data_IF_302387036579
#
_entry.id   IF_302387036579
#
_cell.length_a   1.000
_cell.length_b   1.000
_cell.length_c   1.000
_cell.angle_alpha   90.00
_cell.angle_beta   90.00
_cell.angle_gamma   90.00
#
_symmetry.space_group_name_H-M   'P 1'
#
loop_
_entity.id
_entity.type
_entity.pdbx_description
1 polymer ?
#
# COMPACT_ATOMS: atom_id res chain seq x y z
N UNK A 1 -2.27 6.05 6.45
CA UNK A 1 -1.50 6.39 5.14
C UNK A 1 -2.49 5.53 3.95
N UNK A 2 -2.37 4.08 3.35
CA UNK A 2 -2.81 3.51 2.75
C UNK A 2 -4.06 3.78 2.10
N UNK A 3 -4.62 3.77 3.41
CA UNK A 3 -6.24 3.85 2.78
C UNK A 3 -6.77 5.12 2.18
N UNK A 4 -5.87 6.18 2.53
CA UNK A 4 -6.31 7.56 1.90
C UNK A 4 -5.33 7.87 0.71
N UNK A 5 -4.66 6.70 0.27
CA UNK A 5 -3.95 6.68 -0.79
C UNK A 5 -2.60 7.87 -1.21
N UNK A 6 -2.14 8.26 0.22
CA UNK A 6 -1.43 8.72 0.60
C UNK A 6 -0.03 8.48 0.86
N UNK A 7 0.52 7.49 0.78
CA UNK A 7 1.46 6.30 0.70
C UNK A 7 2.98 7.22 0.15
N UNK A 8 3.13 7.64 -0.47
CA UNK A 8 3.93 8.82 -1.15
C UNK A 8 4.64 9.90 -0.28
N UNK A 9 3.38 10.12 0.55
CA UNK A 9 3.70 11.15 1.40
C UNK A 9 4.20 11.14 2.60
N UNK A 10 4.70 9.64 3.24
CA UNK A 10 5.71 9.11 4.22
C UNK A 10 7.13 9.91 3.47
N UNK A 11 7.07 9.29 2.34
CA UNK A 11 8.47 9.42 1.73
C UNK A 11 8.77 10.48 1.34
N UNK A 12 8.00 11.81 1.07
CA UNK A 12 8.00 12.87 1.24
C UNK A 12 8.30 13.50 2.58
N UNK A 13 7.98 13.13 3.41
CA UNK A 13 7.94 13.53 4.41
C UNK A 13 9.82 13.37 5.18
N UNK A 14 9.80 12.23 4.35
CA UNK A 14 11.41 11.86 5.27
C UNK A 14 12.10 12.43 4.76
N UNK A 15 12.08 13.08 3.67
CA UNK A 15 13.29 13.94 2.43
C UNK A 15 13.04 15.35 3.30
N UNK A 16 12.24 15.88 3.07
CA UNK A 16 11.81 17.25 4.03
C UNK A 16 11.79 17.95 5.15
N UNK A 17 12.61 16.92 5.54
CA UNK A 17 12.82 16.79 7.13
C UNK A 17 14.06 17.77 7.29
N UNK A 18 14.79 17.38 6.59
CA UNK A 18 16.34 18.01 6.16
C UNK A 18 16.24 19.55 6.28
N UNK A 19 15.31 19.84 5.75
CA UNK A 19 14.89 21.60 5.91
C UNK A 19 14.47 21.91 7.41
N UNK A 20 13.63 21.35 8.12
CA UNK A 20 13.63 21.34 9.56
C UNK A 20 14.35 21.25 10.41
N UNK A 21 15.63 20.43 10.04
CA UNK A 21 16.29 20.00 10.71
C UNK A 21 17.49 21.23 11.18
N UNK A 22 17.64 21.47 9.72
CA UNK A 22 18.89 22.70 9.43
C UNK A 22 18.25 24.11 9.80
N UNK A 23 17.06 24.63 9.72
CA UNK A 23 16.83 25.79 10.16
C UNK A 23 16.28 25.64 11.81
N UNK A 24 16.16 24.09 12.62
CA UNK A 24 16.37 24.74 14.13
C UNK A 24 17.52 24.23 14.35
N UNK A 25 18.61 23.64 13.64
CA UNK A 25 19.75 23.89 13.76
C UNK A 25 20.28 24.95 14.11
N UNK A 26 20.27 26.08 13.33
CA UNK A 26 20.29 27.39 13.32
C UNK A 26 20.23 28.27 14.66
N UNK A 27 19.21 27.95 14.85
CA UNK A 27 18.32 28.49 16.24
C UNK A 27 19.15 28.06 17.57
N UNK A 28 18.98 26.51 17.75
CA UNK A 28 19.61 25.81 18.52
C UNK A 28 20.91 26.23 19.14
N UNK A 29 21.71 25.72 17.98
CA UNK A 29 23.48 25.75 17.67
C UNK A 29 24.09 24.20 18.43
N UNK A 30 22.96 23.86 18.88
CA UNK A 30 23.44 22.37 19.27
C UNK A 30 22.68 20.95 18.05
N UNK A 31 23.74 20.08 17.79
CA UNK A 31 22.84 18.73 16.64
C UNK A 31 22.24 17.77 18.27
N UNK A 32 22.32 17.66 19.32
CA UNK A 32 21.83 17.55 20.45
C UNK A 32 20.53 18.13 20.69
N UNK A 33 20.19 18.82 20.52
CA UNK A 33 19.10 19.50 20.94
C UNK A 33 17.56 19.19 20.59
N UNK A 34 16.72 19.51 21.25
CA UNK A 34 15.20 18.93 21.06
C UNK A 34 14.32 19.42 20.28
N UNK A 35 15.17 20.49 19.52
CA UNK A 35 14.68 21.50 18.81
C UNK A 35 14.80 21.15 17.38
N UNK A 36 15.83 20.33 17.35
CA UNK A 36 15.45 19.88 15.87
C UNK A 36 14.86 18.63 15.73
N UNK A 37 13.95 17.97 16.65
CA UNK A 37 12.85 16.99 16.23
C UNK A 37 11.75 18.21 16.21
N UNK A 38 11.88 18.57 17.24
CA UNK A 38 10.30 20.05 16.89
C UNK A 38 10.27 20.50 15.56
N UNK A 39 11.64 21.00 14.52
CA UNK A 39 11.85 21.76 13.17
C UNK A 39 11.88 20.75 12.55
N UNK A 40 12.53 19.27 12.77
CA UNK A 40 11.94 18.13 11.66
C UNK A 40 10.49 17.90 11.41
N UNK A 41 9.93 17.97 12.65
CA UNK A 41 8.21 17.51 12.62
C UNK A 41 7.37 18.59 12.04
N UNK A 42 8.00 20.00 12.40
CA UNK A 42 7.13 21.13 11.62
C UNK A 42 7.56 21.12 10.05
N UNK A 43 8.94 21.05 9.56
CA UNK A 43 8.97 20.53 8.09
C UNK A 43 8.17 19.18 7.44
N UNK A 44 7.59 18.58 7.91
CA UNK A 44 6.94 17.29 7.35
C UNK A 44 5.31 17.86 7.47
N UNK A 45 4.93 18.39 8.49
CA UNK A 45 3.58 19.41 8.33
C UNK A 45 3.51 20.47 7.56
N UNK A 46 4.65 20.93 7.01
CA UNK A 46 5.00 22.05 5.72
C UNK A 46 4.70 21.26 4.39
N UNK A 47 5.24 20.42 4.57
CA UNK A 47 5.23 19.48 3.38
C UNK A 47 4.11 18.90 2.79
N UNK A 48 3.36 18.32 3.69
CA UNK A 48 1.60 17.83 4.16
C UNK A 48 1.02 18.91 3.42
N UNK A 49 0.91 20.03 4.13
CA UNK A 49 0.27 21.35 3.87
C UNK A 49 0.43 22.17 2.36
N UNK A 50 1.83 22.38 2.04
CA UNK A 50 2.19 22.56 0.52
C UNK A 50 1.62 21.16 -0.81
N UNK A 51 2.11 20.27 -0.22
CA UNK A 51 1.25 19.20 -1.28
C UNK A 51 -0.25 19.48 -1.25
N UNK A 52 -0.91 19.86 -0.52
CA UNK A 52 -2.37 19.66 0.28
C UNK A 52 -3.05 20.97 -0.81
N UNK A 53 -2.25 21.91 -0.41
CA UNK A 53 -2.65 23.54 -1.37
C UNK A 53 -3.10 23.36 -2.50
N UNK A 54 -1.56 22.73 -3.14
CA UNK A 54 -0.90 22.23 -4.58
C UNK A 54 -2.01 21.41 -5.26
N UNK A 55 -2.41 20.58 -4.63
CA UNK A 55 -3.45 19.15 -5.61
C UNK A 55 -5.17 20.20 -5.09
N UNK A 56 -5.02 20.81 -4.14
CA UNK A 56 -6.63 21.50 -3.92
C UNK A 56 -6.56 22.33 -5.09
N UNK A 57 -5.79 22.88 -6.03
CA UNK A 57 -6.03 23.52 -7.58
C UNK A 57 -6.44 22.98 -8.14
N UNK A 58 -6.39 21.41 -8.59
CA UNK A 58 -7.03 20.91 -9.45
C UNK A 58 -6.02 20.72 -10.53
N UNK A 59 -4.99 21.77 -10.88
CA UNK A 59 -3.92 21.75 -11.80
C UNK A 59 -2.95 20.41 -11.82
N UNK A 60 -2.73 19.97 -10.77
CA UNK A 60 -1.69 18.78 -10.28
C UNK A 60 -2.26 18.09 -9.82
N UNK A 61 -1.90 16.65 -9.97
CA UNK A 61 -2.04 15.10 -9.31
C UNK A 61 -1.34 15.38 -8.32
N UNK A 62 -1.82 14.33 -6.92
CA UNK A 62 -1.62 14.23 -6.09
C UNK A 62 0.09 14.00 -5.41
N UNK A 63 0.39 12.56 -6.57
CA UNK A 63 1.26 12.30 -6.95
C UNK A 63 2.66 13.22 -7.24
N UNK A 64 1.99 14.03 -7.91
CA UNK A 64 2.98 15.51 -8.87
C UNK A 64 3.09 16.18 -8.24
N UNK A 65 2.36 16.65 -7.32
CA UNK A 65 2.66 17.69 -6.28
C UNK A 65 3.68 17.12 -4.90
N UNK A 66 3.16 15.98 -4.48
CA UNK A 66 4.54 15.23 -4.09
C UNK A 66 5.81 15.46 -4.63
N UNK A 67 5.96 14.78 -5.88
CA UNK A 67 7.36 15.16 -6.03
C UNK A 67 7.70 16.40 -6.64
N UNK A 68 6.82 17.65 -6.65
CA UNK A 68 7.51 19.05 -6.95
C UNK A 68 7.59 19.58 -5.48
N UNK A 69 6.97 19.07 -4.41
CA UNK A 69 7.37 19.97 -3.38
C UNK A 69 8.21 19.39 -2.35
N UNK A 70 8.39 18.12 -2.46
CA UNK A 70 9.64 17.30 -1.08
C UNK A 70 10.92 17.78 -2.06
N UNK A 71 11.36 17.40 -3.31
CA UNK A 71 12.47 18.13 -3.89
C UNK A 71 12.90 19.37 -3.71
N UNK A 72 11.78 20.29 -3.54
CA UNK A 72 12.39 21.69 -3.20
C UNK A 72 12.99 22.06 -2.11
N UNK A 73 11.84 21.34 -0.91
CA UNK A 73 12.17 21.26 0.22
C UNK A 73 13.14 20.85 0.25
N UNK A 74 14.36 19.54 0.61
CA UNK A 74 14.89 18.76 0.32
C UNK A 74 16.63 19.71 -0.54
N UNK A 75 16.45 20.10 -1.58
CA UNK A 75 17.27 21.10 -1.83
C UNK A 75 17.62 22.51 -1.56
N UNK A 76 16.22 22.78 -0.74
CA UNK A 76 16.87 24.15 0.27
C UNK A 76 17.83 23.41 1.17
N UNK A 77 17.24 22.66 1.77
CA UNK A 77 17.88 22.04 2.95
C UNK A 77 19.61 21.77 3.04
N UNK A 78 19.83 21.28 1.59
CA UNK A 78 21.01 21.04 1.13
C UNK A 78 21.55 22.02 0.94
N UNK A 79 21.40 23.09 0.28
CA UNK A 79 21.96 24.61 -0.46
C UNK A 79 21.93 25.23 1.32
N UNK A 80 21.21 24.92 2.11
CA UNK A 80 21.26 25.66 3.24
C UNK A 80 22.79 24.75 4.10
N UNK A 81 23.12 23.38 3.97
CA UNK A 81 24.05 22.91 4.68
C UNK A 81 25.43 23.87 4.21
N UNK A 82 25.07 23.28 3.27
CA UNK A 82 26.68 23.50 2.41
C UNK A 82 26.81 24.77 2.11
N UNK A 83 26.37 25.63 2.47
CA UNK A 83 26.49 27.37 2.50
C UNK A 83 26.99 27.65 4.48
N UNK A 84 26.23 26.99 5.25
CA UNK A 84 26.47 27.51 6.20
C UNK A 84 27.12 26.78 7.18
N UNK A 85 27.21 25.46 6.80
CA UNK A 85 27.49 24.48 8.21
C UNK A 85 28.46 23.95 7.46
N UNK A 86 29.44 24.16 6.98
CA UNK A 86 30.71 23.74 6.23
C UNK A 86 31.86 23.03 7.68
N UNK A 87 31.69 23.55 8.35
CA UNK A 87 32.39 22.83 10.08
C UNK A 87 31.87 21.95 10.84
N UNK A 88 30.65 21.50 10.41
CA UNK A 88 29.96 20.51 10.94
C UNK A 88 29.90 19.39 9.82
N UNK A 89 30.51 18.43 10.50
CA UNK A 89 30.06 17.02 9.73
C UNK A 89 28.64 16.51 10.01
N UNK A 90 27.63 17.13 9.03
CA UNK A 90 26.09 16.37 9.04
C UNK A 90 26.23 15.76 8.46
N UNK A 91 26.68 14.20 8.07
CA UNK A 91 26.98 13.17 7.39
C UNK A 91 25.47 13.02 6.94
N UNK A 92 24.55 13.14 5.83
CA UNK A 92 23.67 13.15 5.15
C UNK A 92 23.51 11.64 5.01
N UNK A 93 24.72 10.72 4.84
CA UNK A 93 24.52 9.65 4.45
C UNK A 93 24.43 8.35 6.19
N UNK A 94 25.02 9.27 6.84
CA UNK A 94 24.18 8.65 8.85
C UNK A 94 22.28 9.07 8.43
N UNK A 95 22.17 10.08 8.66
CA UNK A 95 21.00 10.80 8.78
C UNK A 95 20.19 9.50 7.71
N UNK A 96 20.41 9.17 6.85
CA UNK A 96 19.55 8.77 5.61
C UNK A 96 19.46 6.99 5.75
N UNK A 97 21.12 6.31 6.28
CA UNK A 97 21.12 5.30 6.83
C UNK A 97 20.67 4.64 7.55
N UNK A 98 20.58 5.34 8.83
CA UNK A 98 20.25 5.42 10.20
C UNK A 98 21.31 3.77 10.61
N UNK A 99 22.22 3.26 11.37
CA UNK A 99 22.95 2.63 12.33
C UNK A 99 22.22 2.17 13.29
N UNK A 100 20.93 1.23 13.16
CA UNK A 100 20.53 0.73 13.97
C UNK A 100 21.69 -0.82 14.72
N UNK A 101 22.60 -0.80 14.31
CA UNK A 101 23.52 -1.62 14.96
C UNK A 101 24.47 -0.91 15.81
N UNK A 102 24.48 0.47 15.62
CA UNK A 102 25.04 1.29 16.82
C UNK A 102 23.76 1.82 17.88
N UNK A 103 22.10 1.71 17.77
CA UNK A 103 21.20 1.94 18.59
C UNK A 103 21.44 1.43 20.05
N UNK A 104 22.11 0.09 20.01
CA UNK A 104 22.57 0.07 21.58
C UNK A 104 23.56 0.34 22.50
N UNK A 105 24.47 1.38 21.73
CA UNK A 105 25.62 1.98 22.61
C UNK A 105 25.54 3.64 22.72
N UNK A 106 23.97 3.81 21.90
CA UNK A 106 23.66 5.68 22.76
C UNK A 106 23.02 5.34 23.62
N UNK A 107 23.58 5.53 24.67
CA UNK A 107 22.83 5.00 26.07
C UNK A 107 21.99 6.49 26.65
N UNK A 108 20.78 6.51 27.27
CA UNK A 108 20.43 7.30 28.07
C UNK A 108 21.00 7.21 29.18
N UNK A 109 21.99 8.03 29.56
CA UNK A 109 22.16 8.24 31.77
C UNK A 109 21.54 9.65 32.19
N UNK A 110 20.86 8.80 33.15
CA UNK A 110 20.10 10.46 33.86
C UNK A 110 20.30 10.20 35.50
N UNK A 111 20.54 10.81 36.01
CA UNK A 111 21.71 11.22 37.27
C UNK A 111 22.65 10.26 37.66
N UNK A 112 23.51 9.79 36.45
CA UNK A 112 24.80 8.87 36.64
C UNK A 112 24.19 7.42 36.41
N UNK A 113 23.03 7.34 36.52
CA UNK A 113 22.53 6.13 36.18
C UNK A 113 21.94 5.42 34.85
N UNK A 114 22.64 4.17 33.97
CA UNK A 114 22.77 3.71 32.50
C UNK A 114 21.39 3.41 32.74
N UNK A 115 20.24 3.70 32.06
CA UNK A 115 18.91 3.28 31.98
C UNK A 115 18.74 2.41 30.96
N UNK A 116 19.68 2.75 29.66
CA UNK A 116 19.86 1.95 28.71
C UNK A 116 19.82 2.53 27.06
N UNK A 117 19.58 1.32 26.16
CA UNK A 117 19.27 2.43 24.82
C UNK A 117 18.24 3.77 24.97
N UNK A 118 18.68 4.48 24.36
CA UNK A 118 17.91 6.28 24.11
C UNK A 118 17.13 6.03 23.52
N UNK A 119 17.36 5.11 22.08
CA UNK A 119 16.05 4.85 20.92
C UNK A 119 15.14 4.27 21.96
N UNK A 120 15.18 3.27 22.62
CA UNK A 120 13.89 2.56 23.05
C UNK A 120 13.07 3.26 23.90
N UNK A 121 13.66 4.19 24.52
CA UNK A 121 12.33 5.35 25.12
C UNK A 121 12.23 6.34 24.45
N UNK A 122 12.47 6.56 23.32
CA UNK A 122 11.87 7.76 22.04
C UNK A 122 11.01 7.31 21.22
N UNK A 123 11.57 6.10 20.90
CA UNK A 123 10.45 5.15 19.99
C UNK A 123 9.59 4.77 21.03
N UNK A 124 9.54 4.30 22.58
CA UNK A 124 8.65 3.87 23.52
C UNK A 124 6.95 4.78 23.16
N UNK A 125 7.78 6.23 23.69
CA UNK A 125 7.25 7.32 24.00
C UNK A 125 6.21 7.39 22.73
N UNK A 126 6.85 7.91 21.48
CA UNK A 126 6.22 8.03 20.29
C UNK A 126 5.11 6.54 19.44
N UNK A 127 5.28 5.31 19.79
CA UNK A 127 4.54 4.42 20.16
C UNK A 127 3.16 4.40 21.03
N UNK A 128 3.24 5.36 22.37
CA UNK A 128 2.28 5.21 23.56
C UNK A 128 1.51 6.34 22.88
N UNK A 129 2.25 7.95 22.10
CA UNK A 129 1.78 8.85 21.85
C UNK A 129 0.86 8.39 20.59
N UNK A 130 0.88 7.61 19.61
CA UNK A 130 0.23 6.96 18.24
C UNK A 130 -0.86 5.85 18.92
N UNK A 131 -0.32 5.21 19.97
CA UNK A 131 -1.84 4.55 20.22
C UNK A 131 -2.73 5.25 21.15
N UNK A 132 -2.60 5.64 22.53
CA UNK A 132 -3.16 6.66 22.85
C UNK A 132 -3.92 7.26 21.63
N UNK A 133 -3.53 8.29 20.64
CA UNK A 133 -4.40 8.93 19.86
C UNK A 133 -5.22 7.81 18.94
N UNK A 134 -4.52 6.86 18.21
CA UNK A 134 -5.30 6.16 17.90
C UNK A 134 -7.23 5.52 18.38
N UNK A 135 -6.67 4.65 19.49
CA UNK A 135 -7.53 4.25 20.84
C UNK A 135 -8.68 5.54 21.34
N UNK A 136 -8.42 6.85 21.15
CA UNK A 136 -9.14 8.27 21.52
C UNK A 136 -9.98 8.96 20.27
N UNK A 137 -9.22 8.61 19.53
CA UNK A 137 -9.94 9.36 17.56
C UNK A 137 -10.09 7.77 17.03
N UNK A 138 -10.11 7.06 17.36
CA UNK A 138 -10.34 5.26 16.80
C UNK A 138 -11.63 5.91 15.37
N UNK A 139 -12.64 6.56 16.27
CA UNK A 139 -14.34 6.71 15.65
C UNK A 139 -14.23 7.99 14.74
N UNK A 140 -13.50 8.86 14.85
CA UNK A 140 -13.38 9.97 14.39
C UNK A 140 -12.33 9.42 12.97
N UNK A 141 -11.39 8.82 13.43
CA UNK A 141 -10.01 9.05 12.08
C UNK A 141 -11.18 7.93 11.05
N UNK A 142 -11.80 6.65 11.87
CA UNK A 142 -12.52 5.71 10.64
C UNK A 142 -13.60 6.75 9.67
N UNK A 143 -14.20 7.60 10.64
CA UNK A 143 -15.19 8.15 9.67
C UNK A 143 -14.78 9.53 9.06
N UNK A 144 -13.83 9.92 9.04
CA UNK A 144 -13.00 11.00 8.32
C UNK A 144 -12.56 10.43 7.17
N UNK A 145 -11.86 9.07 7.59
CA UNK A 145 -11.05 8.24 6.22
C UNK A 145 -12.12 8.25 5.19
N UNK A 146 -12.86 7.18 5.48
CA UNK A 146 -14.35 6.67 4.74
C UNK A 146 -15.04 7.52 4.05
N UNK A 147 -15.92 8.45 4.93
CA UNK A 147 -16.63 9.61 4.29
C UNK A 147 -16.10 10.62 5.45
N UNK A 148 -15.10 12.13 4.46
CA UNK A 148 -14.72 12.62 5.50
C UNK A 148 -16.54 14.02 5.18
N UNK A 149 -17.62 13.91 4.19
CA UNK A 149 -18.68 14.62 3.89
C UNK A 149 -19.58 14.23 5.34
N UNK A 150 -19.70 12.99 5.60
CA UNK A 150 -20.36 12.39 6.69
C UNK A 150 -19.74 13.12 7.86
N UNK A 151 -18.65 13.07 8.06
CA UNK A 151 -18.07 13.39 9.49
C UNK A 151 -18.33 14.87 9.81
N UNK A 152 -18.19 16.09 8.35
CA UNK A 152 -18.34 17.13 8.15
C UNK A 152 -19.67 17.59 8.93
N UNK A 153 -20.94 16.67 8.47
CA UNK A 153 -21.74 16.82 8.87
C UNK A 153 -22.47 16.71 10.21
N UNK A 154 -21.72 15.44 11.02
CA UNK A 154 -21.97 15.03 11.93
C UNK A 154 -21.65 15.85 12.97
N UNK A 155 -20.29 17.67 12.62
CA UNK A 155 -19.42 18.05 13.61
C UNK A 155 -18.27 17.85 13.76
N UNK A 156 -18.03 16.67 13.14
CA UNK A 156 -16.23 16.47 13.35
C UNK A 156 -16.02 17.65 12.10
N UNK A 157 -14.20 17.86 12.55
CA UNK A 157 -13.66 18.77 11.85
C UNK A 157 -12.87 17.50 10.83
N UNK A 158 -13.02 17.13 10.03
CA UNK A 158 -11.99 16.12 8.82
C UNK A 158 -10.64 16.83 8.80
N UNK A 159 -10.56 18.02 8.07
CA UNK A 159 -9.43 18.67 7.78
C UNK A 159 -8.24 18.78 9.40
N UNK A 160 -8.66 18.95 10.48
CA UNK A 160 -8.14 18.87 12.09
C UNK A 160 -7.76 17.32 12.33
N UNK A 161 -9.06 16.39 11.61
CA UNK A 161 -8.43 15.27 12.22
C UNK A 161 -7.14 14.72 10.93
N UNK A 162 -7.16 14.97 9.64
CA UNK A 162 -5.95 14.96 8.84
C UNK A 162 -4.90 15.75 9.55
N UNK A 163 -4.52 16.61 9.36
CA UNK A 163 -3.47 18.03 10.01
C UNK A 163 -2.65 16.66 11.12
N UNK A 164 -3.73 16.51 12.28
CA UNK A 164 -3.57 15.82 13.68
C UNK A 164 -2.71 14.70 13.35
N UNK A 165 -2.98 13.83 12.58
CA UNK A 165 -3.01 12.25 11.90
C UNK A 165 -1.33 12.30 11.05
N UNK A 166 -1.32 13.56 9.98
CA UNK A 166 -0.21 14.22 9.38
C UNK A 166 0.72 14.14 9.99
N UNK A 167 0.57 14.82 11.36
CA UNK A 167 2.04 15.82 12.46
C UNK A 167 2.14 14.47 13.30
N UNK A 168 1.48 13.55 13.17
CA UNK A 168 1.78 12.28 14.33
C UNK A 168 2.67 11.63 13.35
N UNK A 169 2.41 11.24 12.58
CA UNK A 169 2.92 10.58 11.15
C UNK A 169 4.44 11.12 10.93
N UNK A 170 4.25 12.38 10.86
CA UNK A 170 5.67 13.41 10.80
C UNK A 170 6.68 13.16 11.89
N UNK A 171 5.59 13.48 13.28
CA UNK A 171 6.82 12.87 14.81
C UNK A 171 7.38 11.03 14.52
N UNK A 172 6.52 10.77 14.09
CA UNK A 172 6.82 9.05 13.65
C UNK A 172 7.95 8.86 13.10
N UNK A 173 8.24 9.17 11.70
CA UNK A 173 9.05 9.39 11.18
C UNK A 173 10.40 9.97 11.61
N UNK A 174 10.35 11.19 11.45
CA UNK A 174 11.42 11.72 12.45
C UNK A 174 12.01 11.05 13.70
N UNK A 175 11.55 10.45 14.69
CA UNK A 175 12.14 9.28 15.32
C UNK A 175 12.78 8.43 15.54
N UNK A 176 12.06 8.09 14.04
CA UNK A 176 12.65 6.46 13.76
C UNK A 176 13.42 6.68 12.78
N UNK A 177 14.02 7.77 12.96
CA UNK A 177 15.00 7.86 10.95
C UNK A 177 16.04 8.27 12.19
N UNK A 178 16.65 8.70 13.06
CA UNK A 178 17.73 8.61 13.61
C UNK A 178 18.42 7.27 14.28
N UNK A 179 17.01 6.75 14.42
CA UNK A 179 17.39 5.09 15.02
C UNK A 179 17.42 3.57 13.66
N UNK A 180 17.20 3.96 12.95
CA UNK A 180 16.73 3.12 11.77
C UNK A 180 16.74 3.35 10.53
N UNK A 181 17.20 4.39 10.09
CA UNK A 181 17.34 5.26 8.56
C UNK A 181 15.92 5.58 8.27
N UNK A 182 15.64 6.57 7.19
CA UNK A 182 14.83 6.43 6.13
C UNK A 182 14.40 5.24 5.54
N UNK A 183 15.09 4.11 4.72
CA UNK A 183 14.74 3.48 4.01
C UNK A 183 13.78 2.27 4.70
N UNK A 184 13.98 1.83 5.60
CA UNK A 184 13.78 0.89 6.72
C UNK A 184 11.69 1.31 7.23
N UNK A 185 12.16 3.19 7.47
CA UNK A 185 10.65 3.34 7.98
C UNK A 185 10.11 3.53 7.39
N UNK A 186 10.63 3.69 5.56
CA UNK A 186 9.75 4.24 4.44
C UNK A 186 8.87 2.41 4.42
N UNK A 187 9.43 1.31 4.21
CA UNK A 187 9.27 0.53 3.65
C UNK A 187 8.57 -0.14 4.63
N UNK A 188 8.53 0.17 6.00
CA UNK A 188 7.92 -0.37 7.44
C UNK A 188 6.34 0.04 7.11
N UNK A 189 6.61 1.52 6.83
CA UNK A 189 4.83 2.32 6.94
C UNK A 189 4.08 2.29 5.45
N UNK A 190 4.98 1.66 4.50
CA UNK A 190 4.24 1.19 3.47
C UNK A 190 4.13 -0.28 3.04
N UNK A 191 4.88 -1.23 3.25
CA UNK A 191 4.62 -2.73 3.06
C UNK A 191 3.50 -3.83 3.89
N UNK A 192 3.80 -3.11 5.22
CA UNK A 192 2.97 -4.32 6.06
C UNK A 192 1.69 -3.84 6.13
N UNK A 193 1.60 -2.71 5.85
CA UNK A 193 -0.41 -2.18 5.57
C UNK A 193 -0.83 -2.40 4.54
N UNK A 194 0.21 -2.04 3.36
CA UNK A 194 0.16 -2.48 2.06
C UNK A 194 -0.52 -3.93 1.52
N UNK A 195 0.47 -5.12 2.25
CA UNK A 195 0.05 -6.41 2.58
C UNK A 195 -1.45 -6.75 3.46
N UNK A 196 -1.48 -6.31 4.77
CA UNK A 196 -2.89 -6.33 5.46
C UNK A 196 -4.05 -5.75 4.78
N UNK A 197 -4.28 -4.66 3.83
CA UNK A 197 -5.21 -4.18 2.83
C UNK A 197 -5.36 -5.46 2.39
N UNK A 198 -4.27 -6.38 1.13
CA UNK A 198 -4.66 -7.57 0.58
C UNK A 198 -5.71 -8.19 0.98
N UNK A 199 -5.13 -8.74 2.51
CA UNK A 199 -6.02 -9.41 3.10
C UNK A 199 -7.05 -9.58 3.78
N UNK A 200 -7.55 -8.27 4.00
CA UNK A 200 -8.81 -7.89 4.76
C UNK A 200 -9.57 -6.80 4.83
N UNK A 201 -10.88 -6.86 4.57
CA UNK A 201 -11.95 -5.75 4.12
C UNK A 201 -11.98 -4.71 5.56
N UNK A 202 -12.08 -5.64 7.33
CA UNK A 202 -12.16 -5.21 7.91
C UNK A 202 -10.87 -4.25 8.51
N UNK A 203 -11.36 -3.21 8.89
CA UNK A 203 -9.85 -2.05 9.38
C UNK A 203 -9.07 -2.57 10.75
N UNK A 204 -9.83 -3.32 11.79
CA UNK A 204 -9.60 -3.50 13.02
C UNK A 204 -8.85 -4.72 12.71
N UNK A 205 -9.05 -5.66 12.11
CA UNK A 205 -8.24 -6.70 11.53
C UNK A 205 -6.98 -6.06 10.91
N UNK A 206 -7.05 -5.05 9.36
CA UNK A 206 -6.06 -4.71 9.10
C UNK A 206 -4.98 -3.82 9.61
N UNK A 207 -5.63 -3.25 10.89
CA UNK A 207 -4.47 -2.99 11.72
C UNK A 207 -3.54 -3.72 12.69
N UNK A 208 -4.51 -4.81 12.79
CA UNK A 208 -3.95 -6.23 13.57
C UNK A 208 -2.32 -7.11 12.95
N UNK A 209 -3.04 -6.93 11.22
CA UNK A 209 -2.32 -7.63 10.61
C UNK A 209 -1.13 -6.73 10.33
N UNK A 210 -1.60 -5.48 10.14
CA UNK A 210 0.00 -4.62 9.76
C UNK A 210 1.35 -4.59 10.45
N UNK A 211 0.27 -4.93 11.97
CA UNK A 211 1.48 -5.00 13.11
C UNK A 211 2.25 -5.83 12.78
N UNK A 212 1.73 -7.14 12.99
CA UNK A 212 1.85 -8.51 12.88
C UNK A 212 3.03 -8.65 11.99
N UNK A 213 2.50 -8.48 10.40
CA UNK A 213 3.74 -8.43 9.25
C UNK A 213 5.13 -7.71 9.74
N UNK A 214 4.52 -6.45 10.26
CA UNK A 214 5.82 -5.32 10.76
C UNK A 214 6.79 -6.26 11.15
N UNK A 215 6.21 -7.00 12.18
CA UNK A 215 6.95 -7.40 13.48
C UNK A 215 7.69 -8.34 12.56
N UNK A 216 6.92 -9.33 11.80
CA UNK A 216 7.91 -10.50 11.38
C UNK A 216 8.58 -10.15 10.58
N UNK A 217 8.42 -9.07 9.78
CA UNK A 217 9.76 -8.33 8.84
C UNK A 217 10.59 -8.14 9.36
N UNK A 218 10.59 -7.27 11.04
CA UNK A 218 11.75 -6.96 11.38
C UNK A 218 12.65 -8.06 11.96
N UNK A 219 12.18 -8.92 12.78
CA UNK A 219 12.62 -10.46 13.10
C UNK A 219 13.13 -10.95 11.76
N UNK A 220 12.67 -11.57 10.45
CA UNK A 220 12.93 -12.66 9.90
C UNK A 220 13.82 -11.24 9.35
N UNK A 221 14.09 -10.00 8.93
CA UNK A 221 15.30 -9.17 8.48
C UNK A 221 16.25 -9.23 9.03
N UNK A 222 16.41 -8.90 10.63
CA UNK A 222 17.21 -9.16 11.19
C UNK A 222 17.84 -10.18 11.30
N UNK A 223 17.43 -11.15 11.58
CA UNK A 223 18.25 -12.45 11.43
C UNK A 223 18.66 -13.12 10.23
N UNK A 224 17.97 -12.40 8.66
CA UNK A 224 18.71 -12.39 7.74
C UNK A 224 20.01 -11.49 7.34
N UNK A 225 20.18 -10.41 8.27
CA UNK A 225 20.82 -9.68 8.15
C UNK A 225 22.67 -10.26 9.04
N UNK A 226 22.21 -11.17 10.23
CA UNK A 226 23.00 -11.90 10.40
C UNK A 226 23.94 -12.78 9.69
N UNK A 227 23.07 -13.66 8.90
CA UNK A 227 23.14 -14.49 8.50
C UNK A 227 24.63 -14.09 6.86
N UNK A 228 23.80 -13.13 6.25
CA UNK A 228 24.81 -12.61 5.25
C UNK A 228 25.62 -11.66 5.64
N UNK A 229 26.36 -11.03 6.79
CA UNK A 229 26.36 -10.08 7.55
C UNK A 229 26.31 -8.87 6.35
N UNK A 230 25.19 -8.29 6.54
CA UNK A 230 24.53 -7.31 5.96
C UNK A 230 23.94 -6.48 6.47
N UNK A 231 23.50 -5.37 6.15
CA UNK A 231 22.86 -4.05 6.76
C UNK A 231 21.92 -4.78 7.23
N UNK A 232 21.49 -4.15 8.66
CA UNK A 232 20.04 -4.39 9.42
C UNK A 232 18.46 -4.06 8.82
N UNK A 233 18.89 -2.55 8.78
CA UNK A 233 18.27 -1.80 8.00
C UNK A 233 17.61 -2.42 6.72
N UNK A 234 18.47 -2.46 6.17
CA UNK A 234 18.31 -2.85 4.75
C UNK A 234 17.76 -4.22 4.57
N UNK A 235 18.03 -5.09 5.57
CA UNK A 235 17.49 -6.54 5.76
C UNK A 235 16.43 -7.11 5.51
N UNK A 236 15.92 -5.77 6.80
CA UNK A 236 14.44 -5.79 7.29
C UNK A 236 13.23 -4.62 6.88
N UNK A 237 13.80 -4.13 5.75
CA UNK A 237 13.20 -3.02 4.49
C UNK A 237 13.30 -4.72 3.30
N UNK A 238 14.48 -5.24 2.85
CA UNK A 238 14.03 -6.06 1.68
C UNK A 238 13.30 -7.27 2.20
N UNK A 239 13.08 -7.63 3.36
CA UNK A 239 12.02 -8.72 4.30
C UNK A 239 10.65 -8.79 3.94
N UNK A 240 10.07 -7.22 4.42
CA UNK A 240 8.89 -6.00 4.44
C UNK A 240 8.34 -6.73 2.98
N UNK A 241 9.47 -5.99 1.99
CA UNK A 241 8.90 -6.20 0.67
C UNK A 241 9.19 -8.03 0.18
N UNK A 242 9.89 -8.36 0.77
CA UNK A 242 9.27 -9.80 0.15
C UNK A 242 8.14 -10.15 0.68
N UNK A 243 7.75 -10.31 1.85
CA UNK A 243 6.59 -10.88 2.80
C UNK A 243 5.18 -9.40 1.74
N UNK A 244 5.28 -8.59 1.51
CA UNK A 244 4.49 -7.70 0.50
C UNK A 244 4.21 -8.14 -0.58
N UNK A 245 5.34 -8.94 -1.30
CA UNK A 245 5.12 -9.46 -2.93
C UNK A 245 5.12 -10.92 -2.42
N UNK A 246 4.78 -11.48 -1.27
CA UNK A 246 4.35 -12.75 -1.22
C UNK A 246 2.98 -12.57 -1.28
N UNK A 247 2.49 -11.94 -0.15
CA UNK A 247 0.56 -11.10 0.10
C UNK A 247 0.16 -11.03 -1.20
N UNK A 248 0.77 -10.24 -2.18
CA UNK A 248 0.51 -9.66 -3.31
C UNK A 248 0.34 -10.92 -4.20
N UNK A 249 0.95 -11.57 -4.16
CA UNK A 249 0.61 -13.06 -5.24
C UNK A 249 -0.41 -14.08 -4.69
N UNK A 250 -0.13 -14.20 -3.84
CA UNK A 250 -1.06 -15.25 -2.90
C UNK A 250 -2.41 -15.15 -2.28
N UNK A 251 -2.62 -13.95 -2.16
CA UNK A 251 -3.70 -13.15 -0.72
C UNK A 251 -4.97 -13.85 -2.07
N UNK A 252 -6.11 -14.57 -0.72
CA UNK A 252 -7.10 -15.04 -1.22
C UNK A 252 -7.97 -14.61 -2.60
N UNK A 253 -8.04 -13.69 -2.14
CA UNK A 253 -9.09 -12.56 -2.88
C UNK A 253 -8.42 -11.63 -3.74
N UNK A 254 -7.68 -10.62 -3.26
CA UNK A 254 -7.48 -9.33 -4.10
C UNK A 254 -5.44 -10.02 -4.57
N UNK A 255 -5.49 -11.08 -4.55
CA UNK A 255 -4.21 -11.16 -5.17
C UNK A 255 -3.49 -11.47 -6.70
N UNK A 256 -2.55 -11.15 -6.60
CA UNK A 256 -2.71 -11.67 -8.52
C UNK A 256 -3.06 -12.84 -9.35
N UNK A 257 -2.66 -13.78 -8.34
CA UNK A 257 -2.94 -15.46 -9.52
C UNK A 257 -4.40 -15.45 -8.77
N UNK A 258 -5.20 -15.15 -7.54
CA UNK A 258 -6.89 -15.09 -7.59
C UNK A 258 -7.38 -14.33 -8.29
N UNK A 259 -6.83 -13.44 -9.01
CA UNK A 259 -7.66 -12.21 -9.71
C UNK A 259 -7.62 -12.90 -11.13
N UNK A 260 -6.28 -13.06 -11.26
CA UNK A 260 -6.33 -13.83 -12.73
C UNK A 260 -7.15 -15.15 -12.66
N UNK A 261 -6.95 -15.86 -11.98
CA UNK A 261 -8.34 -17.36 -12.10
C UNK A 261 -9.41 -16.76 -12.08
N UNK A 262 -9.60 -15.67 -11.73
CA UNK A 262 -11.08 -15.56 -11.54
C UNK A 262 -11.37 -14.60 -12.85
N UNK A 263 -10.98 -14.30 -13.46
CA UNK A 263 -10.76 -13.39 -14.97
C UNK A 263 -11.22 -14.88 -15.85
N UNK A 264 -10.20 -15.80 -15.57
CA UNK A 264 -9.84 -16.60 -16.63
C UNK A 264 -11.23 -17.17 -16.34
N UNK A 265 -12.14 -17.69 -14.91
CA UNK A 265 -13.53 -18.19 -15.07
C UNK A 265 -14.47 -17.23 -15.35
N UNK A 266 -14.58 -16.16 -15.04
CA UNK A 266 -15.46 -15.22 -15.48
C UNK A 266 -15.46 -14.97 -17.38
N UNK A 267 -14.44 -14.97 -17.75
CA UNK A 267 -14.54 -15.12 -19.25
C UNK A 267 -15.18 -15.97 -19.82
N UNK A 268 -14.71 -17.74 -19.30
CA UNK A 268 -15.10 -18.89 -19.73
C UNK A 268 -16.55 -18.85 -19.87
N UNK A 269 -17.31 -18.32 -18.38
CA UNK A 269 -18.59 -18.43 -17.85
C UNK A 269 -19.21 -17.78 -18.88
N UNK A 270 -19.10 -16.39 -19.15
CA UNK A 270 -19.54 -15.44 -19.89
C UNK A 270 -19.63 -15.87 -21.59
N UNK A 271 -18.19 -16.47 -22.09
CA UNK A 271 -18.49 -17.52 -23.18
C UNK A 271 -19.27 -18.08 -23.84
N UNK A 272 -19.41 -19.34 -22.39
CA UNK A 272 -20.32 -20.44 -22.06
C UNK A 272 -21.52 -19.84 -22.10
N UNK A 273 -21.76 -18.84 -21.75
CA UNK A 273 -23.43 -18.27 -21.97
C UNK A 273 -23.72 -17.76 -23.30
N UNK A 274 -22.93 -17.28 -24.02
CA UNK A 274 -23.01 -16.86 -25.54
C UNK A 274 -22.61 -18.19 -26.20
N UNK A 275 -22.87 -19.00 -26.02
CA UNK A 275 -22.25 -20.47 -26.94
C UNK A 275 -23.99 -20.96 -26.40
N UNK A 276 -24.83 -21.29 -25.35
CA UNK A 276 -26.01 -21.48 -25.41
C UNK A 276 -26.49 -20.86 -25.50
N UNK A 277 -26.51 -19.67 -26.00
CA UNK A 277 -27.47 -18.64 -26.04
C UNK A 277 -27.17 -18.91 -28.09
N UNK A 278 -26.17 -18.73 -28.71
CA UNK A 278 -25.90 -18.92 -29.94
C UNK A 278 -26.70 -20.41 -30.77
N UNK A 279 -26.42 -21.38 -29.75
CA UNK A 279 -26.76 -22.76 -29.75
C UNK A 279 -28.49 -22.43 -30.46
N UNK A 280 -29.03 -21.87 -28.88
CA UNK A 280 -30.26 -21.61 -29.19
C UNK A 280 -31.32 -21.00 -30.28
N UNK A 281 -30.49 -19.97 -30.45
CA UNK A 281 -30.93 -18.92 -31.47
C UNK A 281 -31.26 -20.34 -33.06
N UNK A 282 -29.99 -21.00 -33.26
CA UNK A 282 -29.91 -21.67 -34.42
C UNK A 282 -30.67 -23.31 -34.23
N UNK A 283 -31.29 -23.50 -33.43
CA UNK A 283 -31.67 -24.45 -33.04
C UNK A 283 -33.12 -24.72 -33.79
N UNK A 284 -33.34 -25.42 -35.04
CA UNK A 284 -34.71 -25.81 -35.73
C UNK A 284 -34.28 -24.78 -36.92
N UNK A 285 -33.31 -24.33 -36.82
CA UNK A 285 -33.04 -23.70 -37.98
C UNK A 285 -32.18 -23.81 -39.44
N UNK A 286 -32.84 -24.50 -40.74
CA UNK A 286 -31.93 -24.56 -41.34
C UNK A 286 -29.96 -24.58 -41.22
N UNK A 287 -29.53 -23.43 -40.67
CA UNK A 287 -28.48 -23.44 -40.37
C UNK A 287 -27.77 -24.41 -38.96
N UNK A 288 -28.76 -24.90 -38.11
CA UNK A 288 -28.16 -25.61 -36.76
C UNK A 288 -27.23 -26.48 -37.30
N UNK A 289 -27.50 -27.09 -38.34
CA UNK A 289 -26.21 -28.35 -38.55
C UNK A 289 -24.95 -27.76 -38.49
N UNK A 290 -24.61 -26.60 -39.31
CA UNK A 290 -23.56 -25.73 -39.52
C UNK A 290 -22.57 -25.39 -38.51
N UNK A 291 -23.74 -24.28 -37.89
CA UNK A 291 -23.72 -23.37 -36.36
C UNK A 291 -23.65 -24.21 -35.36
N UNK A 292 -23.37 -25.77 -34.66
CA UNK A 292 -23.40 -26.58 -33.92
C UNK A 292 -22.31 -27.36 -33.76
N UNK A 293 -21.37 -26.84 -34.79
CA UNK A 293 -20.19 -28.02 -35.41
C UNK A 293 -18.97 -27.01 -34.75
N UNK A 294 -18.01 -27.47 -33.72
CA UNK A 294 -17.11 -27.26 -32.93
C UNK A 294 -16.15 -26.32 -33.68
N UNK A 295 -16.26 -26.92 -35.07
CA UNK A 295 -14.76 -25.84 -36.00
C UNK A 295 -15.46 -24.56 -36.80
N UNK A 296 -16.57 -24.73 -36.59
CA UNK A 296 -17.44 -23.38 -37.10
C UNK A 296 -17.53 -22.48 -35.89
N UNK A 297 -17.15 -22.75 -34.73
CA UNK A 297 -17.26 -21.81 -33.56
C UNK A 297 -16.14 -20.56 -33.89
N UNK A 298 -15.07 -20.91 -34.19
CA UNK A 298 -14.01 -20.21 -34.51
C UNK A 298 -14.59 -19.18 -35.53
N UNK A 299 -15.02 -19.07 -36.83
CA UNK A 299 -15.60 -18.49 -37.64
C UNK A 299 -16.53 -17.41 -37.36
N UNK A 300 -17.79 -18.21 -36.26
CA UNK A 300 -18.70 -17.37 -35.97
C UNK A 300 -18.86 -16.42 -35.22
N UNK A 301 -17.95 -17.16 -34.00
CA UNK A 301 -17.86 -16.27 -32.81
C UNK A 301 -16.15 -15.41 -32.54
N UNK A 302 -15.53 -15.96 -33.37
CA UNK A 302 -14.17 -15.10 -33.66
C UNK A 302 -13.24 -15.79 -32.28
N UNK A 303 -13.24 -16.54 -31.81
CA UNK A 303 -12.66 -17.17 -30.91
C UNK A 303 -11.48 -18.42 -31.24
N UNK A 304 -10.72 -18.07 -30.51
CA UNK A 304 -9.60 -19.09 -30.67
C UNK A 304 -9.40 -20.42 -30.57
N UNK A 305 -9.31 -21.32 -31.39
CA UNK A 305 -9.17 -22.52 -30.91
C UNK A 305 -9.39 -23.32 -29.66
N UNK A 306 -8.16 -23.20 -28.95
CA UNK A 306 -7.62 -23.35 -27.68
C UNK A 306 -8.93 -22.87 -26.38
N UNK A 307 -9.57 -21.71 -27.14
CA UNK A 307 -10.97 -21.00 -26.23
C UNK A 307 -11.98 -21.78 -26.60
N UNK A 308 -11.78 -21.97 -27.95
CA UNK A 308 -13.61 -22.72 -28.47
C UNK A 308 -13.34 -24.17 -27.11
N UNK A 309 -12.40 -24.74 -27.37
CA UNK A 309 -12.15 -26.45 -26.74
C UNK A 309 -12.53 -25.74 -25.07
N UNK A 310 -11.77 -24.83 -24.32
CA UNK A 310 -12.36 -24.55 -23.41
C UNK A 310 -13.46 -24.39 -22.73
N UNK A 311 -13.96 -23.57 -23.63
CA UNK A 311 -15.47 -23.13 -22.85
C UNK A 311 -16.79 -24.82 -23.50
N UNK A 312 -16.50 -25.27 -24.49
CA UNK A 312 -16.85 -26.48 -24.94
C UNK A 312 -17.07 -27.10 -23.93
N UNK A 313 -15.66 -27.95 -22.96
CA UNK A 313 -15.68 -28.27 -22.28
C UNK A 313 -15.99 -28.01 -20.78
N UNK A 314 -16.09 -26.87 -20.72
CA UNK A 314 -16.82 -26.22 -19.30
C UNK A 314 -18.52 -26.29 -19.74
N UNK A 315 -19.00 -25.92 -20.91
CA UNK A 315 -20.36 -26.06 -21.12
C UNK A 315 -21.00 -27.74 -21.07
N UNK A 316 -20.00 -28.59 -21.50
CA UNK A 316 -20.11 -30.06 -20.97
C UNK A 316 -20.01 -30.22 -19.91
N UNK A 317 -18.93 -29.70 -18.95
CA UNK A 317 -19.05 -30.36 -17.40
C UNK A 317 -20.50 -29.35 -16.78
N UNK A 318 -20.59 -28.65 -17.10
CA UNK A 318 -21.78 -27.80 -16.52
C UNK A 318 -23.26 -28.46 -17.10
N UNK A 319 -23.40 -29.28 -17.84
CA UNK A 319 -24.22 -30.30 -18.48
C UNK A 319 -25.37 -29.10 -19.03
N UNK A 320 -25.01 -28.55 -19.78
CA UNK A 320 -25.27 -27.01 -20.47
C UNK A 320 -25.46 -27.76 -22.00
N UNK A 321 -24.33 -28.48 -22.08
CA UNK A 321 -24.17 -29.01 -23.80
C UNK A 321 -23.75 -30.26 -23.67
N UNK A 322 -24.26 -30.68 -24.71
CA UNK A 322 -23.69 -32.44 -25.35
C UNK A 322 -22.95 -32.53 -26.27
N UNK A 323 -21.86 -33.60 -26.41
CA UNK A 323 -20.95 -33.36 -27.87
C UNK A 323 -21.62 -34.65 -28.26
N UNK A 324 -21.83 -34.60 -29.29
CA UNK A 324 -23.06 -35.96 -30.49
C UNK A 324 -22.18 -35.80 -31.44
N UNK A 325 -21.28 -36.59 -32.39
CA UNK A 325 -20.65 -37.04 -33.04
C UNK A 325 -20.08 -35.35 -34.03
N UNK A 326 -19.25 -35.04 -32.61
CA UNK A 326 -18.60 -33.69 -33.15
C UNK A 326 -19.37 -32.14 -33.20
N UNK A 327 -20.91 -32.48 -33.14
CA UNK A 327 -21.73 -31.44 -33.28
C UNK A 327 -22.17 -30.94 -31.59
N UNK A 328 -22.33 -29.78 -31.08
CA UNK A 328 -23.09 -29.27 -30.03
C UNK A 328 -24.53 -29.70 -30.21
N UNK A 329 -25.24 -30.02 -29.17
CA UNK A 329 -26.54 -29.97 -28.66
C UNK A 329 -26.58 -29.83 -27.32
N UNK A 330 -27.77 -28.89 -27.58
CA UNK A 330 -28.57 -28.08 -25.75
C UNK A 330 -28.74 -28.92 -25.44
N UNK A 331 -28.82 -29.37 -23.83
CA UNK A 331 -29.48 -30.22 -22.69
C UNK A 331 -31.35 -28.86 -22.58
N UNK A 332 -31.97 -29.74 -21.89
CA UNK A 332 -32.77 -29.44 -21.69
C UNK A 332 -32.23 -28.03 -20.32
N UNK A 333 -31.22 -28.48 -19.73
CA UNK A 333 -31.16 -27.43 -18.87
C UNK A 333 -30.41 -26.33 -19.34
N UNK A 334 -29.49 -26.78 -20.56
CA UNK A 334 -29.01 -25.54 -21.60
C UNK A 334 -30.24 -24.83 -21.91
N UNK A 335 -31.40 -25.06 -22.49
CA UNK A 335 -32.40 -24.31 -22.91
C UNK A 335 -32.72 -23.47 -21.75
N UNK A 336 -33.40 -24.11 -20.48
CA UNK A 336 -33.87 -23.13 -19.67
C UNK A 336 -32.72 -22.05 -19.17
N UNK A 337 -31.38 -22.36 -19.48
CA UNK A 337 -30.65 -20.96 -19.08
C UNK A 337 -30.53 -20.28 -19.98
N UNK A 338 -30.58 -20.76 -21.25
CA UNK A 338 -30.42 -19.81 -22.77
C UNK A 338 -31.62 -18.58 -22.50
N UNK A 339 -32.70 -19.08 -22.10
CA UNK A 339 -34.30 -18.87 -21.97
C UNK A 339 -34.11 -17.83 -21.31
N UNK A 340 -33.52 -17.85 -19.65
CA UNK A 340 -33.68 -16.92 -19.04
C UNK A 340 -33.04 -15.50 -19.22
N UNK A 341 -31.33 -15.92 -19.86
CA UNK A 341 -30.31 -15.14 -20.10
C UNK A 341 -31.07 -14.09 -21.13
N UNK A 342 -31.84 -14.32 -21.61
CA UNK A 342 -32.15 -13.35 -22.99
C UNK A 342 -33.18 -12.58 -22.26
N UNK A 343 -33.82 -13.06 -21.46
CA UNK A 343 -34.94 -12.36 -20.63
C UNK A 343 -34.48 -11.09 -19.65
N UNK A 344 -33.14 -11.12 -19.13
CA UNK A 344 -32.23 -10.41 -18.05
C UNK A 344 -31.23 -9.66 -18.97
#
# INVERSE_FOLDING_TARGET
>A
MVLRRMAMMSDAISHSILLGIVLAFFLAGNVSSPLLIIGAALSGVLTVSLVEILARTGLVKEDAAIGLVFPLLFSIGVILIARYTWSIHLDVDAVLLGELAFAPFNRLIIGGVDIGPRSMYVMGTILALNLVFILLMYKELKLATFDAGLAAALGFAPGLIHYLLMGLVSVTAVGAFDTVGSILVVALMIAPPSAAYLLTDKLSRMLGLSVLIGVISAISGFWFAIVIDASIAGSMASAAGALFLLVFLFAPERGLLAVYSRKSHQKRDFAGRLLVIHLLNHEGTPEEERESEVSHLEESLGWKEDFVKSVTGHSVRTGMVLVKKGRLKLTEKGREFAGRSITE
#
